data_IF_603859189735
#
_entry.id   IF_603859189735
#
_cell.length_a   1.000
_cell.length_b   1.000
_cell.length_c   1.000
_cell.angle_alpha   90.00
_cell.angle_beta   90.00
_cell.angle_gamma   90.00
#
_symmetry.space_group_name_H-M   'P 1'
#
loop_
_entity.id
_entity.type
_entity.pdbx_description
1 polymer ?
#
# COMPACT_ATOMS: atom_id res chain seq x y z
N UNK A 1 -6.07 -0.17 -17.51
CA UNK A 1 -7.09 0.72 -17.78
C UNK A 1 -7.96 1.39 -18.77
N UNK A 2 -7.31 0.26 -20.01
CA UNK A 2 -8.11 0.41 -21.15
C UNK A 2 -8.90 -0.70 -21.81
N UNK A 3 -9.66 -1.68 -20.38
CA UNK A 3 -10.54 -2.57 -20.49
C UNK A 3 -11.66 -2.58 -19.41
N UNK A 4 -11.60 -1.55 -18.62
CA UNK A 4 -13.15 -1.38 -18.09
C UNK A 4 -14.61 -0.73 -18.78
N UNK A 5 -15.15 -1.03 -19.47
CA UNK A 5 -16.14 -0.40 -19.90
C UNK A 5 -17.50 -0.31 -18.75
N UNK A 6 -17.67 0.61 -18.21
CA UNK A 6 -19.42 1.00 -17.36
C UNK A 6 -20.71 0.70 -18.52
N UNK A 7 -21.17 -0.83 -17.99
CA UNK A 7 -22.70 -1.08 -18.50
C UNK A 7 -23.25 -1.14 -17.63
N UNK A 8 -24.34 -1.55 -18.02
CA UNK A 8 -25.49 -2.21 -17.18
C UNK A 8 -25.48 -1.62 -15.46
N UNK A 9 -26.52 -1.29 -14.70
CA UNK A 9 -26.80 -1.05 -13.22
C UNK A 9 -26.18 -1.77 -12.81
N UNK A 10 -25.83 -1.04 -11.45
CA UNK A 10 -24.77 -1.84 -10.21
C UNK A 10 -25.42 -2.63 -9.30
N UNK A 11 -25.50 -3.71 -9.62
CA UNK A 11 -25.88 -5.30 -8.83
C UNK A 11 -24.82 -5.20 -7.61
N UNK A 12 -25.21 -4.75 -6.27
CA UNK A 12 -23.96 -4.75 -5.42
C UNK A 12 -24.42 -6.27 -4.98
N UNK A 13 -25.42 -6.99 -4.22
CA UNK A 13 -25.20 -8.40 -3.82
C UNK A 13 -24.62 -9.49 -4.36
N UNK A 14 -24.43 -9.18 -6.12
CA UNK A 14 -24.16 -10.90 -6.43
C UNK A 14 -22.48 -10.23 -6.53
N UNK A 15 -21.77 -9.02 -6.95
CA UNK A 15 -20.40 -8.89 -6.50
C UNK A 15 -19.86 -8.78 -5.23
N UNK A 16 -20.52 -8.59 -4.30
CA UNK A 16 -20.40 -8.58 -3.23
C UNK A 16 -20.51 -10.44 -2.73
N UNK A 17 -21.23 -11.28 -2.79
CA UNK A 17 -21.07 -12.68 -2.83
C UNK A 17 -20.33 -13.89 -3.79
N UNK A 18 -19.73 -13.03 -4.98
CA UNK A 18 -18.50 -13.10 -5.45
C UNK A 18 -17.57 -13.27 -4.80
N UNK A 19 -16.96 -11.72 -4.52
CA UNK A 19 -15.71 -11.20 -3.53
C UNK A 19 -16.03 -12.17 -2.09
N UNK A 20 -16.68 -12.15 -1.23
CA UNK A 20 -17.09 -13.26 -0.12
C UNK A 20 -16.16 -14.74 -0.80
N UNK A 21 -17.10 -15.17 -1.88
CA UNK A 21 -16.47 -16.54 -2.68
C UNK A 21 -14.90 -16.50 -2.59
N UNK A 22 -13.90 -15.71 -2.98
CA UNK A 22 -12.80 -15.53 -3.66
C UNK A 22 -11.94 -15.81 -2.25
N UNK A 23 -12.34 -15.71 -0.88
CA UNK A 23 -11.78 -15.66 0.35
C UNK A 23 -11.89 -17.13 0.61
N UNK A 24 -13.07 -17.89 0.43
CA UNK A 24 -13.33 -18.75 1.21
C UNK A 24 -12.78 -19.72 -0.25
N UNK A 25 -12.69 -19.70 -1.32
CA UNK A 25 -11.91 -21.06 -2.07
C UNK A 25 -10.69 -21.22 -2.66
N UNK A 26 -10.10 -21.04 -1.64
CA UNK A 26 -8.55 -21.00 -1.88
C UNK A 26 -8.36 -22.85 -2.07
N UNK A 27 -9.34 -23.03 -3.17
CA UNK A 27 -8.98 -24.39 -4.22
C UNK A 27 -9.47 -25.12 -5.23
N UNK A 28 -11.11 -24.31 -5.17
CA UNK A 28 -11.98 -24.74 -6.43
C UNK A 28 -12.75 -23.06 -6.58
N UNK A 29 -11.77 -22.29 -7.42
CA UNK A 29 -12.26 -21.28 -8.36
C UNK A 29 -12.01 -21.66 -9.71
N UNK A 30 -12.53 -22.45 -10.56
CA UNK A 30 -12.60 -22.96 -12.05
C UNK A 30 -13.02 -21.65 -12.55
N UNK A 31 -11.36 -20.95 -12.53
CA UNK A 31 -11.34 -19.58 -13.31
C UNK A 31 -10.24 -20.04 -14.37
N UNK A 32 -10.58 -20.26 -15.48
CA UNK A 32 -9.67 -21.27 -16.39
C UNK A 32 -9.10 -20.00 -17.31
N UNK A 33 -9.80 -18.76 -17.28
CA UNK A 33 -9.47 -17.99 -18.35
C UNK A 33 -8.91 -16.44 -17.51
N UNK A 34 -8.72 -16.27 -16.45
CA UNK A 34 -8.75 -14.57 -15.58
C UNK A 34 -7.24 -14.16 -15.58
N UNK A 35 -6.45 -15.34 -15.26
CA UNK A 35 -4.75 -15.06 -15.31
C UNK A 35 -4.40 -16.34 -15.96
N UNK A 36 -4.02 -16.92 -17.40
CA UNK A 36 -2.86 -17.46 -17.71
C UNK A 36 -1.60 -17.28 -17.76
N UNK A 37 -1.73 -16.24 -16.98
CA UNK A 37 0.13 -15.84 -16.74
C UNK A 37 0.42 -15.79 -15.34
N UNK A 38 0.67 -16.62 -14.37
CA UNK A 38 1.43 -17.23 -13.93
C UNK A 38 0.87 -18.63 -13.19
N UNK A 39 1.67 -19.63 -13.57
CA UNK A 39 0.68 -20.93 -12.51
C UNK A 39 2.41 -21.34 -11.68
N UNK A 40 3.09 -19.93 -11.31
CA UNK A 40 4.39 -20.63 -10.15
C UNK A 40 4.25 -20.41 -9.09
N UNK A 41 2.75 -19.40 -9.12
CA UNK A 41 2.57 -18.53 -7.44
C UNK A 41 1.65 -19.59 -7.11
N UNK A 42 2.21 -20.55 -6.27
CA UNK A 42 1.55 -21.69 -5.54
C UNK A 42 0.18 -20.90 -4.89
N UNK A 43 -0.54 -21.20 -4.73
CA UNK A 43 -1.88 -20.94 -3.11
C UNK A 43 -1.48 -20.01 -2.05
N UNK A 44 -0.69 -19.01 -2.26
CA UNK A 44 -0.10 -18.10 -0.80
C UNK A 44 -0.92 -16.94 -0.97
N UNK A 45 -2.15 -16.59 -0.21
CA UNK A 45 -2.46 -15.43 0.74
C UNK A 45 -1.60 -15.21 1.68
N UNK A 46 -1.76 -13.66 1.60
CA UNK A 46 -0.83 -12.71 2.53
C UNK A 46 -0.94 -13.07 3.92
N UNK A 47 -1.40 -14.34 4.70
CA UNK A 47 -1.63 -14.32 5.86
C UNK A 47 -2.33 -13.17 6.70
N UNK A 48 -2.12 -11.61 6.37
CA UNK A 48 -2.67 -10.85 6.96
C UNK A 48 -4.28 -10.22 6.77
N UNK A 49 -4.34 -9.04 6.81
CA UNK A 49 -6.17 -8.34 6.35
C UNK A 49 -6.25 -8.43 5.67
N UNK A 50 -7.62 -9.55 5.75
CA UNK A 50 -8.92 -9.99 4.79
C UNK A 50 -9.11 -8.53 4.65
N UNK A 51 -9.68 -7.83 3.11
CA UNK A 51 -10.24 -6.27 2.83
C UNK A 51 -10.65 -6.56 1.56
N UNK A 52 -12.01 -6.04 1.39
CA UNK A 52 -13.08 -5.47 0.22
C UNK A 52 -13.10 -4.05 0.54
N UNK A 53 -12.51 -3.81 -1.42
CA UNK A 53 -12.84 -1.98 -1.32
C UNK A 53 -13.53 -1.57 -2.41
N UNK A 54 -14.87 -1.50 -2.19
CA UNK A 54 -15.86 -1.11 -2.81
C UNK A 54 -16.28 0.75 -3.42
N UNK A 55 -16.12 0.34 -4.78
CA UNK A 55 -15.85 1.96 -4.83
C UNK A 55 -17.44 2.20 -6.07
N UNK A 56 -18.08 3.31 -5.81
CA UNK A 56 -19.88 3.25 -6.04
C UNK A 56 -20.19 4.72 -6.23
N UNK A 57 -20.90 5.20 -7.08
CA UNK A 57 -21.37 6.45 -7.00
C UNK A 57 -22.99 6.51 -6.15
N UNK A 58 -23.40 5.51 -6.63
CA UNK A 58 -24.60 4.91 -5.93
C UNK A 58 -24.90 3.43 -5.89
N UNK A 59 -25.65 3.55 -4.91
CA UNK A 59 -26.28 1.63 -4.15
C UNK A 59 -28.18 1.97 -4.33
N UNK A 60 -28.00 1.04 -5.59
CA UNK A 60 -29.77 0.84 -5.37
C UNK A 60 -30.38 -0.08 -4.53
N UNK A 61 -29.53 -1.02 -4.17
CA UNK A 61 -29.98 -2.63 -3.07
C UNK A 61 -29.17 -2.64 -1.98
N UNK A 62 -29.44 -2.87 -0.59
CA UNK A 62 -29.05 -2.82 0.14
C UNK A 62 -28.56 -4.45 0.63
N UNK A 63 -27.37 -4.82 1.18
CA UNK A 63 -26.96 -6.27 0.86
C UNK A 63 -26.74 -6.60 2.55
N UNK A 64 -28.16 -6.31 2.66
CA UNK A 64 -28.94 -6.72 4.33
C UNK A 64 -28.31 -8.62 4.39
N UNK A 65 -28.75 -9.21 3.45
CA UNK A 65 -28.78 -10.68 3.74
C UNK A 65 -27.52 -11.26 3.42
N UNK A 66 -26.95 -10.93 2.45
CA UNK A 66 -25.19 -11.26 2.86
C UNK A 66 -24.11 -10.72 3.78
N UNK A 67 -24.71 -9.41 4.18
CA UNK A 67 -23.91 -9.06 5.21
C UNK A 67 -24.29 -9.54 6.63
N UNK A 68 -25.22 -10.12 6.77
CA UNK A 68 -25.77 -10.56 8.30
C UNK A 68 -25.80 -12.39 7.61
N UNK A 69 -25.59 -13.15 6.65
CA UNK A 69 -25.09 -14.26 6.41
C UNK A 69 -23.75 -14.86 7.49
N UNK A 70 -22.78 -13.42 7.14
CA UNK A 70 -21.05 -13.88 6.93
C UNK A 70 -21.00 -12.93 8.41
N UNK A 71 -21.99 -12.23 9.52
CA UNK A 71 -22.14 -12.12 10.67
C UNK A 71 -21.39 -12.83 11.66
N UNK A 72 -21.57 -14.38 11.45
CA UNK A 72 -21.01 -15.83 12.50
C UNK A 72 -19.38 -15.86 12.35
N UNK A 73 -19.32 -15.54 10.90
CA UNK A 73 -17.26 -15.90 10.71
C UNK A 73 -16.90 -14.76 10.61
N UNK A 74 -17.51 -13.48 11.06
CA UNK A 74 -16.91 -12.07 12.08
C UNK A 74 -15.79 -12.29 13.18
N UNK A 75 -15.83 -13.04 13.26
CA UNK A 75 -15.37 -13.95 15.40
C UNK A 75 -14.20 -14.37 15.01
N UNK A 76 -14.26 -15.26 13.70
CA UNK A 76 -13.37 -16.35 13.65
C UNK A 76 -12.61 -15.78 12.67
N UNK A 77 -12.86 -15.03 11.62
CA UNK A 77 -12.22 -14.89 9.70
C UNK A 77 -13.16 -13.79 9.15
N UNK A 78 -12.41 -12.40 10.42
CA UNK A 78 -12.77 -11.18 9.81
C UNK A 78 -12.56 -10.47 8.70
N UNK A 79 -13.55 -10.38 7.70
CA UNK A 79 -13.71 -9.83 6.69
C UNK A 79 -13.64 -8.34 6.47
N UNK A 80 -13.54 -7.30 6.54
CA UNK A 80 -13.43 -5.73 6.29
C UNK A 80 -14.17 -5.69 4.45
N UNK A 81 -15.62 -4.75 4.35
CA UNK A 81 -15.53 -4.06 4.02
C UNK A 81 -15.86 -2.28 3.65
N UNK A 82 -14.46 -2.21 3.38
CA UNK A 82 -14.20 -0.14 2.94
C UNK A 82 -15.28 0.35 1.65
N UNK A 83 -15.99 1.18 2.29
CA UNK A 83 -16.63 1.70 1.29
C UNK A 83 -16.51 2.92 0.69
N UNK A 84 -16.16 3.45 -0.56
CA UNK A 84 -15.69 4.20 -1.29
C UNK A 84 -17.48 5.09 -2.04
N UNK A 85 -17.40 6.18 -1.69
CA UNK A 85 -18.46 6.90 -2.35
C UNK A 85 -17.94 7.99 -3.28
N UNK A 86 -17.79 8.01 -4.68
CA UNK A 86 -16.95 8.39 -5.44
C UNK A 86 -18.19 9.39 -6.67
N UNK A 87 -18.02 10.47 -6.85
CA UNK A 87 -18.74 11.19 -7.62
C UNK A 87 -19.05 12.50 -7.58
N UNK A 88 -19.36 13.42 -8.29
CA UNK A 88 -19.71 14.83 -7.94
C UNK A 88 -21.04 15.13 -6.79
N UNK A 89 -21.30 15.10 -5.90
CA UNK A 89 -22.35 15.63 -4.93
C UNK A 89 -22.83 14.73 -4.54
N UNK A 90 -22.51 13.02 -4.31
CA UNK A 90 -22.66 11.92 -3.96
C UNK A 90 -23.05 11.75 -2.37
N UNK A 91 -22.28 12.55 -1.61
CA UNK A 91 -22.73 12.67 -0.33
C UNK A 91 -22.35 11.46 0.25
N UNK A 92 -22.99 11.65 1.71
CA UNK A 92 -23.11 10.63 2.59
C UNK A 92 -23.91 8.91 2.27
N UNK A 93 -23.70 8.03 2.09
CA UNK A 93 -24.68 7.07 1.40
C UNK A 93 -24.62 6.07 2.86
N UNK A 94 -25.78 6.04 3.22
CA UNK A 94 -26.40 5.15 4.33
C UNK A 94 -26.45 3.76 4.16
N UNK A 95 -25.85 3.21 2.87
CA UNK A 95 -25.61 2.29 2.75
C UNK A 95 -24.16 1.59 2.81
N UNK A 96 -23.43 2.38 2.31
CA UNK A 96 -21.87 1.95 2.81
C UNK A 96 -21.53 2.02 4.01
N UNK A 97 -22.34 2.97 4.74
CA UNK A 97 -22.24 3.27 6.09
C UNK A 97 -22.69 1.78 7.24
N UNK A 98 -23.88 1.62 6.28
CA UNK A 98 -24.61 0.25 7.01
C UNK A 98 -23.54 -0.87 7.16
N UNK A 99 -22.91 -0.99 5.54
CA UNK A 99 -21.94 -2.05 5.73
C UNK A 99 -20.49 -2.01 6.20
N UNK A 100 -20.33 -0.79 6.51
CA UNK A 100 -18.89 -0.49 6.89
C UNK A 100 -19.08 -0.51 8.59
N UNK A 101 -20.21 -0.38 8.79
CA UNK A 101 -20.46 -0.47 10.50
C UNK A 101 -20.52 -1.87 11.01
N UNK A 102 -21.21 -2.76 10.14
CA UNK A 102 -21.15 -4.31 10.32
C UNK A 102 -20.19 -5.21 10.09
N UNK A 103 -19.62 -4.87 9.49
CA UNK A 103 -18.30 -4.99 8.87
C UNK A 103 -16.87 -4.60 9.93
N UNK A 104 -16.89 -3.53 11.15
CA UNK A 104 -15.82 -3.06 11.59
C UNK A 104 -15.04 -2.55 10.49
N UNK A 105 -15.46 -1.99 9.58
CA UNK A 105 -14.45 -0.94 8.44
C UNK A 105 -15.14 0.49 8.76
N UNK A 106 -14.84 1.04 7.67
CA UNK A 106 -14.78 2.34 7.53
C UNK A 106 -15.10 2.98 6.03
N UNK A 107 -16.18 3.86 5.53
CA UNK A 107 -16.49 4.31 4.20
C UNK A 107 -15.94 5.88 4.13
N UNK A 108 -15.68 6.31 3.13
CA UNK A 108 -14.92 7.85 2.57
C UNK A 108 -15.78 7.94 1.22
N UNK A 109 -15.91 9.40 1.35
CA UNK A 109 -16.73 9.97 0.32
C UNK A 109 -15.28 11.32 -0.40
N UNK A 110 -15.49 11.14 -1.70
CA UNK A 110 -14.52 10.98 -2.40
C UNK A 110 -15.40 12.03 -3.81
N UNK A 111 -15.70 13.60 -3.09
CA UNK A 111 -16.93 14.39 -4.19
C UNK A 111 -15.66 14.89 -5.10
N UNK A 112 -14.20 15.26 -4.87
CA UNK A 112 -13.40 15.67 -5.72
C UNK A 112 -12.29 15.09 -6.25
N UNK A 113 -11.65 15.88 -7.26
CA UNK A 113 -10.25 14.89 -7.39
C UNK A 113 -9.27 15.25 -6.70
N UNK A 114 -9.71 16.48 -5.80
CA UNK A 114 -8.35 16.40 -4.59
C UNK A 114 -8.27 15.97 -3.59
N UNK A 115 -9.33 15.02 -3.37
CA UNK A 115 -10.04 14.21 -2.15
C UNK A 115 -9.40 12.50 -2.52
N UNK A 116 -9.36 12.27 -3.52
CA UNK A 116 -8.71 11.21 -4.04
C UNK A 116 -7.22 11.23 -3.01
N UNK A 117 -6.52 11.96 -3.08
CA UNK A 117 -5.15 11.55 -2.15
C UNK A 117 -5.20 11.19 -0.68
N UNK A 118 -6.36 12.07 -0.19
CA UNK A 118 -6.46 11.73 1.11
C UNK A 118 -7.23 10.72 1.46
N UNK A 119 -8.69 10.77 0.84
CA UNK A 119 -9.35 9.30 1.07
C UNK A 119 -8.68 8.28 0.31
N UNK A 120 -8.26 7.66 -0.26
CA UNK A 120 -7.55 6.84 -0.96
C UNK A 120 -6.82 6.02 0.35
N UNK A 121 -6.33 6.88 1.46
CA UNK A 121 -5.45 6.13 1.96
C UNK A 121 -6.37 6.31 3.85
N UNK A 122 -7.83 6.33 3.52
CA UNK A 122 -8.60 6.56 4.77
C UNK A 122 -8.68 5.10 5.80
N UNK A 123 -8.55 3.78 4.83
CA UNK A 123 -9.26 2.81 5.40
C UNK A 123 -7.75 2.37 6.42
N UNK A 124 -6.44 2.46 6.08
CA UNK A 124 -5.62 2.76 7.04
C UNK A 124 -5.56 2.89 8.66
N UNK A 125 -6.35 4.35 8.57
CA UNK A 125 -6.96 4.63 9.83
C UNK A 125 -7.54 3.57 10.49
N UNK A 126 -8.66 3.02 9.96
CA UNK A 126 -8.75 1.95 10.82
C UNK A 126 -8.19 0.63 11.28
N UNK A 127 -7.58 0.18 10.11
CA UNK A 127 -6.40 -1.13 10.45
C UNK A 127 -5.27 -0.65 11.47
N UNK A 128 -4.66 0.23 11.24
CA UNK A 128 -3.53 1.25 12.13
C UNK A 128 -4.57 1.21 14.27
N UNK A 129 -5.77 1.47 14.39
CA UNK A 129 -6.48 1.58 15.43
C UNK A 129 -6.99 0.12 15.81
N UNK A 130 -6.40 -1.17 14.68
CA UNK A 130 -7.13 -2.13 15.28
C UNK A 130 -4.94 -3.13 15.95
N UNK A 131 -4.64 -2.42 14.85
CA UNK A 131 -3.24 -2.81 15.32
C UNK A 131 -2.75 -2.14 16.67
N UNK A 132 -3.31 -0.91 17.28
CA UNK A 132 -3.20 -0.12 18.79
C UNK A 132 -3.82 -0.95 19.84
N UNK A 133 -5.00 -1.07 18.91
CA UNK A 133 -5.40 -2.37 20.30
C UNK A 133 -4.82 -3.62 20.52
N UNK A 134 -4.07 -4.27 19.18
CA UNK A 134 -3.57 -5.38 20.02
C UNK A 134 -2.18 -5.37 20.55
N UNK A 135 -1.82 -4.26 20.30
CA UNK A 135 -0.20 -3.67 21.07
C UNK A 135 -0.34 -2.68 22.32
N UNK A 136 -1.52 -2.71 22.79
CA UNK A 136 -2.33 -1.25 23.92
C UNK A 136 -1.35 -1.67 25.15
N UNK A 137 -0.93 -3.15 25.32
CA UNK A 137 -0.70 -3.29 26.81
C UNK A 137 1.12 -3.95 26.42
N UNK A 138 1.30 -3.99 25.39
CA UNK A 138 3.02 -4.03 25.04
C UNK A 138 3.94 -2.29 25.35
N UNK A 139 4.90 -2.62 26.33
CA UNK A 139 5.82 -1.94 26.25
C UNK A 139 6.57 -1.34 24.97
N UNK A 140 7.54 0.02 24.80
CA UNK A 140 7.82 0.50 23.52
C UNK A 140 8.54 -0.81 22.84
N UNK A 141 9.63 -1.18 23.26
CA UNK A 141 11.00 -2.28 23.33
C UNK A 141 10.19 -3.53 23.16
N UNK A 142 8.83 -3.92 23.05
CA UNK A 142 8.31 -4.98 22.57
C UNK A 142 7.64 -4.98 21.49
N UNK A 143 7.46 -3.51 20.98
CA UNK A 143 5.98 -3.93 19.35
C UNK A 143 7.01 -3.92 18.48
N UNK A 144 6.46 -4.51 17.57
CA UNK A 144 7.10 -4.52 16.05
C UNK A 144 7.89 -3.21 15.12
N UNK A 145 9.00 -3.66 15.01
CA UNK A 145 9.61 -2.67 14.03
C UNK A 145 9.82 -3.00 13.14
N UNK A 146 8.83 -1.99 11.73
CA UNK A 146 9.39 -2.33 10.17
C UNK A 146 9.80 -2.17 9.89
N UNK A 147 11.11 -3.00 8.68
CA UNK A 147 12.11 -2.36 7.23
C UNK A 147 11.40 -2.03 6.24
N UNK A 148 11.08 -1.05 6.07
CA UNK A 148 10.72 -0.28 4.65
C UNK A 148 11.57 -0.93 3.85
N UNK A 149 11.00 -0.89 2.34
CA UNK A 149 11.99 -0.76 1.44
C UNK A 149 12.82 0.06 0.64
N UNK A 150 13.79 0.15 0.51
CA UNK A 150 14.35 1.21 0.12
C UNK A 150 14.25 2.41 -0.77
N UNK A 151 14.05 4.03 -0.21
CA UNK A 151 13.87 4.98 -1.02
C UNK A 151 14.87 5.53 -1.31
N UNK A 152 14.47 6.68 -2.21
CA UNK A 152 15.54 8.01 -2.63
C UNK A 152 15.15 8.88 -1.09
N UNK A 153 16.09 9.16 -0.58
CA UNK A 153 15.72 10.54 0.58
C UNK A 153 15.07 12.07 -0.62
N UNK A 154 14.18 12.25 0.16
CA UNK A 154 14.04 13.65 -0.32
C UNK A 154 14.82 14.58 -0.31
N UNK A 155 15.40 14.91 0.42
CA UNK A 155 16.94 16.27 1.34
C UNK A 155 17.69 15.65 -0.05
N UNK A 156 17.45 14.42 -0.49
CA UNK A 156 18.72 14.49 -1.78
C UNK A 156 19.95 13.63 -0.95
N UNK A 157 19.80 13.33 0.21
CA UNK A 157 20.90 12.39 0.50
C UNK A 157 21.65 11.04 -0.09
N UNK A 158 20.52 10.79 -1.16
CA UNK A 158 20.53 9.40 -1.79
C UNK A 158 19.94 8.39 -0.89
N UNK A 159 20.19 7.14 -1.30
CA UNK A 159 19.41 5.93 -1.21
C UNK A 159 19.26 5.21 0.08
N UNK A 160 18.24 5.26 0.80
CA UNK A 160 18.08 5.34 2.35
C UNK A 160 17.41 4.07 2.80
N UNK A 161 17.40 3.43 3.54
CA UNK A 161 16.58 1.89 4.43
C UNK A 161 16.39 2.91 5.74
N UNK A 162 14.84 2.72 5.74
CA UNK A 162 13.98 2.74 6.93
C UNK A 162 13.71 1.93 7.85
N UNK A 163 14.08 2.36 9.37
CA UNK A 163 13.51 1.80 10.27
C UNK A 163 12.21 2.73 10.82
N UNK A 164 10.94 1.42 10.97
CA UNK A 164 9.44 2.13 11.18
C UNK A 164 8.80 1.67 12.64
N UNK A 165 8.62 2.61 13.61
CA UNK A 165 7.89 1.93 14.72
C UNK A 165 6.75 2.69 14.97
N UNK A 166 5.09 2.54 15.27
CA UNK A 166 3.98 3.05 15.79
C UNK A 166 4.30 3.72 17.15
N UNK A 167 3.97 4.79 17.11
CA UNK A 167 3.69 5.50 18.14
C UNK A 167 1.97 4.80 18.45
N UNK A 168 1.28 4.86 19.97
CA UNK A 168 0.51 4.50 20.30
C UNK A 168 -0.05 5.32 21.05
N UNK A 169 -1.19 5.74 21.17
CA UNK A 169 -2.01 6.19 22.14
C UNK A 169 -1.84 5.67 23.38
N UNK A 170 -1.47 6.20 24.93
CA UNK A 170 -0.95 5.20 25.93
C UNK A 170 -2.27 5.83 27.15
N UNK A 171 -3.02 6.72 26.72
CA UNK A 171 -3.89 7.86 27.67
C UNK A 171 -5.26 6.99 28.12
N UNK A 172 -5.16 6.47 29.30
CA UNK A 172 -6.19 5.24 29.94
C UNK A 172 -7.90 5.89 29.89
N UNK A 173 -7.99 7.29 29.71
CA UNK A 173 -9.00 8.21 29.79
C UNK A 173 -9.46 8.60 28.41
N UNK A 174 -8.69 8.47 27.64
CA UNK A 174 -9.21 9.07 26.31
C UNK A 174 -10.27 7.71 25.62
N UNK A 175 -11.05 7.82 25.02
CA UNK A 175 -12.02 6.96 24.21
C UNK A 175 -11.42 6.41 22.66
N UNK A 176 -10.32 6.17 23.17
CA UNK A 176 -9.91 5.96 21.29
C UNK A 176 -7.79 5.36 21.49
N UNK A 177 -8.38 3.99 21.75
CA UNK A 177 -6.60 3.53 21.63
C UNK A 177 -6.75 3.94 20.04
N UNK A 178 -5.37 4.06 19.60
CA UNK A 178 -5.19 4.61 18.69
C UNK A 178 -3.43 4.97 18.35
N UNK A 179 -3.24 4.74 17.10
CA UNK A 179 -1.99 5.60 16.06
C UNK A 179 -1.74 6.49 16.54
N UNK A 180 -1.10 7.19 16.89
CA UNK A 180 -0.75 8.96 16.93
C UNK A 180 0.55 9.37 16.05
N UNK A 181 1.13 8.38 15.12
CA UNK A 181 1.89 8.64 14.55
C UNK A 181 3.16 7.43 14.58
N UNK A 182 3.83 7.29 13.15
CA UNK A 182 5.24 6.39 13.39
C UNK A 182 6.62 7.26 13.27
N UNK A 183 7.42 6.72 14.31
CA UNK A 183 8.33 7.11 14.69
C UNK A 183 9.73 5.59 13.48
N UNK A 184 10.36 6.66 12.26
CA UNK A 184 11.54 6.41 11.70
C UNK A 184 12.80 7.24 11.81
N UNK A 185 13.68 6.05 11.94
CA UNK A 185 15.24 5.95 11.61
C UNK A 185 15.40 5.82 10.46
N UNK A 186 16.41 6.89 9.83
CA UNK A 186 17.14 6.42 7.85
C UNK A 186 18.22 5.98 8.47
N UNK A 187 18.76 5.12 7.93
CA UNK A 187 20.30 4.41 7.56
C UNK A 187 20.21 4.57 6.36
N UNK A 188 21.33 5.42 5.72
CA UNK A 188 22.02 5.92 4.11
C UNK A 188 22.79 4.23 4.10
N UNK A 189 22.72 3.90 2.80
CA UNK A 189 23.67 3.21 1.95
C UNK A 189 25.11 3.27 2.44
N UNK A 190 25.28 4.46 2.68
CA UNK A 190 26.86 4.85 2.55
C UNK A 190 27.35 4.31 3.96
N UNK A 191 26.54 4.38 5.11
CA UNK A 191 26.67 3.95 6.24
C UNK A 191 26.52 2.25 6.28
N UNK A 192 25.74 1.77 5.52
CA UNK A 192 25.68 0.06 5.26
C UNK A 192 26.96 -0.15 4.39
N UNK A 193 27.25 0.41 3.48
CA UNK A 193 28.31 -0.13 2.64
C UNK A 193 29.68 -0.32 3.44
N UNK A 194 29.68 0.43 4.57
CA UNK A 194 30.97 0.84 5.52
C UNK A 194 30.66 -0.30 6.49
N UNK A 195 30.12 -1.40 6.95
CA UNK A 195 29.86 -2.00 7.65
C UNK A 195 29.43 -3.40 6.57
N UNK A 196 29.76 -3.69 5.53
CA UNK A 196 29.88 -4.72 4.73
C UNK A 196 31.28 -4.90 4.04
N UNK A 197 32.09 -6.37 4.46
CA UNK A 197 33.21 -6.24 4.27
C UNK A 197 33.12 -5.99 2.34
N UNK A 198 34.26 -5.14 2.59
CA UNK A 198 35.13 -4.96 0.83
C UNK A 198 36.37 -5.63 0.75
N UNK A 199 36.21 -6.30 -0.55
CA UNK A 199 37.10 -7.12 -0.82
C UNK A 199 37.56 -7.33 -2.55
N UNK A 200 38.40 -6.79 -3.01
CA UNK A 200 38.91 -6.65 -4.66
C UNK A 200 38.13 -7.96 -5.60
N UNK A 201 38.10 -9.08 -4.40
CA UNK A 201 37.17 -10.63 -5.38
C UNK A 201 35.53 -10.89 -4.82
N UNK A 202 35.74 -10.29 -3.72
CA UNK A 202 33.99 -10.57 -3.40
C UNK A 202 33.26 -9.57 -3.00
N UNK A 203 31.87 -9.80 -3.06
CA UNK A 203 31.05 -8.02 -2.94
C UNK A 203 29.93 -8.79 -1.68
N UNK A 204 28.79 -8.18 -1.23
CA UNK A 204 28.42 -8.32 -0.66
C UNK A 204 26.99 -7.98 -0.48
N UNK A 205 25.85 -8.41 -0.50
CA UNK A 205 24.96 -8.10 -1.18
C UNK A 205 23.22 -8.66 -0.08
N UNK A 206 22.63 -7.03 -0.05
CA UNK A 206 21.27 -7.64 1.27
C UNK A 206 20.14 -7.93 0.42
N UNK A 207 19.28 -9.18 1.14
CA UNK A 207 18.46 -9.44 0.22
C UNK A 207 17.23 -9.30 1.32
N UNK A 208 16.08 -9.26 1.01
CA UNK A 208 14.87 -9.59 2.45
C UNK A 208 14.23 -10.96 2.14
N UNK A 209 13.18 -11.62 2.79
CA UNK A 209 12.57 -12.85 3.12
C UNK A 209 11.81 -12.92 1.76
N UNK A 210 11.36 -11.67 0.76
CA UNK A 210 11.00 -11.82 -0.44
C UNK A 210 11.70 -11.91 -1.68
N UNK A 211 12.74 -12.02 -1.13
CA UNK A 211 13.69 -12.09 -2.57
C UNK A 211 13.94 -10.84 -3.21
N UNK A 212 13.31 -9.31 -2.80
CA UNK A 212 13.70 -8.31 -3.10
C UNK A 212 15.45 -8.16 -2.38
N UNK A 213 16.24 -7.45 -3.45
CA UNK A 213 17.64 -6.82 -3.01
C UNK A 213 17.65 -5.46 -2.63
N UNK A 214 17.67 -5.01 -1.36
CA UNK A 214 18.00 -3.97 -0.50
C UNK A 214 19.16 -3.43 -0.67
N UNK A 215 19.92 -4.23 -0.87
CA UNK A 215 21.40 -3.48 -0.95
C UNK A 215 22.37 -4.65 -1.98
N UNK A 216 22.45 -4.11 -3.10
CA UNK A 216 23.48 -4.51 -4.33
C UNK A 216 24.66 -3.27 -4.82
N UNK A 217 25.71 -3.84 -5.41
CA UNK A 217 26.75 -2.66 -6.00
C UNK A 217 26.38 -2.47 -6.97
N UNK A 218 25.61 -3.34 -7.88
CA UNK A 218 24.90 -3.00 -9.62
C UNK A 218 23.32 -2.20 -9.37
N UNK A 219 22.99 -2.27 -8.41
CA UNK A 219 21.35 -1.76 -8.10
C UNK A 219 21.66 -0.22 -8.89
N UNK A 220 20.46 -0.46 -9.26
CA UNK A 220 20.53 0.38 -10.39
C UNK A 220 19.50 2.08 -9.50
N UNK A 221 20.45 2.98 -9.16
CA UNK A 221 19.17 3.62 -8.24
C UNK A 221 19.14 5.11 -8.64
N UNK A 222 17.63 6.08 -8.91
CA UNK A 222 17.81 7.27 -9.51
C UNK A 222 18.51 8.26 -8.64
N UNK A 223 18.59 9.49 -9.42
CA UNK A 223 19.67 10.13 -8.65
C UNK A 223 18.96 11.10 -7.66
N UNK A 224 17.70 11.07 -7.88
CA UNK A 224 17.10 11.62 -7.08
C UNK A 224 15.42 11.31 -6.90
N UNK A 225 14.95 11.75 -5.81
CA UNK A 225 13.78 10.95 -5.78
C UNK A 225 12.65 12.04 -7.03
N UNK A 226 12.06 11.27 -7.29
CA UNK A 226 11.09 11.54 -8.44
C UNK A 226 9.84 13.13 -7.76
N UNK A 227 9.89 13.04 -6.39
CA UNK A 227 9.40 14.13 -5.96
C UNK A 227 9.98 15.60 -6.49
N UNK A 228 10.79 15.44 -5.86
CA UNK A 228 12.05 16.40 -6.20
C UNK A 228 11.93 16.86 -7.64
N UNK A 229 11.71 15.97 -8.60
CA UNK A 229 11.50 16.55 -10.30
C UNK A 229 9.93 16.97 -10.31
N UNK A 230 9.35 16.47 -9.12
CA UNK A 230 7.76 17.26 -9.29
C UNK A 230 7.56 18.41 -9.20
N UNK A 231 8.06 19.13 -7.80
CA UNK A 231 8.24 20.92 -8.07
C UNK A 231 9.53 21.60 -9.22
N UNK A 232 9.77 20.90 -9.69
CA UNK A 232 10.67 21.68 -10.78
C UNK A 232 9.42 21.89 -12.28
N UNK A 233 8.26 20.48 -12.50
CA UNK A 233 7.41 20.30 -13.80
C UNK A 233 6.05 21.12 -13.76
N UNK A 234 6.41 21.75 -12.58
CA UNK A 234 5.19 22.94 -12.48
C UNK A 234 5.42 23.80 -12.47
N UNK A 235 6.86 24.24 -12.89
CA UNK A 235 7.63 25.47 -13.21
C UNK A 235 7.55 25.67 -14.42
N UNK A 236 6.11 26.11 -15.78
CA UNK A 236 6.41 27.02 -16.89
C UNK A 236 7.98 27.26 -16.39
N UNK A 237 9.04 26.65 -17.42
CA UNK A 237 9.97 27.12 -17.69
C UNK A 237 10.53 28.53 -18.94
N UNK A 238 9.78 28.46 -19.24
CA UNK A 238 9.53 30.28 -20.32
C UNK A 238 9.40 31.17 -19.33
N UNK A 239 8.79 30.97 -18.20
CA UNK A 239 8.42 32.41 -17.11
C UNK A 239 10.09 32.08 -16.09
N UNK A 240 10.78 33.85 -16.56
CA UNK A 240 11.71 33.97 -15.56
C UNK A 240 11.57 34.29 -14.15
N UNK A 241 11.50 33.36 -13.39
CA UNK A 241 11.11 33.71 -11.69
C UNK A 241 12.07 34.83 -11.43
N UNK A 242 11.17 36.13 -11.66
CA UNK A 242 11.55 37.42 -10.89
C UNK A 242 11.49 37.74 -9.10
N UNK A 243 12.89 37.28 -8.68
CA UNK A 243 12.95 37.55 -7.45
C UNK A 243 11.92 38.74 -6.88
N UNK A 244 10.91 37.90 -6.23
CA UNK A 244 10.40 38.34 -5.38
C UNK A 244 8.63 38.03 -5.96
N UNK A 245 8.52 38.05 -6.71
CA UNK A 245 7.31 37.51 -7.44
C UNK A 245 6.24 36.02 -6.80
N UNK A 246 5.23 36.29 -6.06
CA UNK A 246 4.35 35.31 -5.88
C UNK A 246 4.61 34.20 -6.90
N UNK A 247 4.74 33.01 -6.51
CA UNK A 247 4.93 31.81 -7.60
C UNK A 247 3.28 31.41 -7.97
N UNK A 248 2.91 31.84 -8.86
CA UNK A 248 1.57 31.54 -9.87
C UNK A 248 1.66 30.21 -9.61
N UNK A 249 0.72 28.78 -9.58
CA UNK A 249 0.72 27.70 -10.06
C UNK A 249 -0.46 27.86 -11.48
N UNK A 250 0.29 27.02 -12.24
CA UNK A 250 -0.61 27.06 -13.43
C UNK A 250 -1.54 25.57 -13.59
N UNK A 251 -2.40 25.63 -14.50
CA UNK A 251 -3.12 24.27 -14.94
C UNK A 251 -2.51 23.38 -14.65
N UNK A 252 -2.50 22.15 -13.94
CA UNK A 252 -1.92 20.95 -13.90
C UNK A 252 -1.89 20.25 -15.07
N UNK A 253 -1.14 19.97 -15.75
CA UNK A 253 -0.71 18.94 -17.06
C UNK A 253 -1.41 17.77 -16.64
N UNK A 254 -2.25 16.95 -17.83
CA UNK A 254 -2.85 15.42 -16.98
C UNK A 254 -1.25 14.46 -16.93
N UNK A 255 -0.15 14.91 -17.30
CA UNK A 255 1.22 14.42 -17.12
C UNK A 255 1.19 14.13 -15.92
N UNK A 256 1.40 15.18 -15.00
CA UNK A 256 1.55 16.06 -13.90
C UNK A 256 0.66 15.33 -12.77
N UNK A 257 -0.75 15.48 -13.44
CA UNK A 257 -1.57 14.35 -12.14
C UNK A 257 -1.68 12.76 -12.28
N UNK A 258 -0.77 12.58 -13.49
CA UNK A 258 -0.33 10.54 -13.72
C UNK A 258 0.75 10.60 -12.66
N UNK A 259 1.75 11.71 -12.62
CA UNK A 259 3.01 11.43 -11.92
C UNK A 259 2.69 11.74 -10.26
N UNK A 260 1.36 12.43 -9.89
CA UNK A 260 1.19 12.49 -8.63
C UNK A 260 0.64 11.20 -8.15
N UNK A 261 0.34 10.11 -8.93
CA UNK A 261 -0.39 9.13 -8.56
C UNK A 261 0.56 7.83 -8.67
N UNK A 262 2.20 8.25 -8.95
CA UNK A 262 3.58 6.40 -8.85
C UNK A 262 3.42 7.04 -7.36
N UNK A 263 4.03 5.73 -7.30
CA UNK A 263 4.52 5.42 -5.69
C UNK A 263 6.19 5.78 -5.69
N UNK A 264 6.59 6.16 -4.86
CA UNK A 264 7.87 6.94 -5.34
C UNK A 264 9.06 5.61 -4.75
N UNK A 265 9.50 4.57 -5.14
CA UNK A 265 10.07 3.96 -4.59
C UNK A 265 11.50 3.70 -5.44
N UNK A 266 12.39 3.10 -5.40
CA UNK A 266 13.29 2.78 -5.69
C UNK A 266 13.17 1.31 -6.33
N UNK A 267 13.19 1.34 -7.66
CA UNK A 267 12.96 0.17 -8.65
C UNK A 267 13.55 -1.24 -7.94
N UNK A 268 12.08 -1.92 -7.04
CA UNK A 268 12.83 -3.42 -6.57
C UNK A 268 13.35 -4.48 -7.39
N UNK A 269 14.49 -5.04 -7.43
CA UNK A 269 15.50 -5.81 -7.95
C UNK A 269 14.85 -7.37 -7.39
N UNK A 270 14.48 -7.82 -8.16
CA UNK A 270 14.04 -9.48 -7.61
C UNK A 270 15.39 -10.13 -7.53
N UNK A 271 15.82 -10.49 -6.59
CA UNK A 271 17.03 -11.48 -7.04
C UNK A 271 17.53 -12.32 -8.13
N UNK A 272 16.48 -13.04 -8.53
CA UNK A 272 16.24 -13.61 -9.80
C UNK A 272 16.10 -12.93 -10.56
N UNK A 273 16.12 -11.62 -10.99
CA UNK A 273 16.26 -10.81 -12.13
C UNK A 273 17.70 -10.48 -11.99
N UNK A 274 19.01 -10.40 -11.29
CA UNK A 274 19.80 -10.27 -11.30
C UNK A 274 20.98 -11.22 -12.84
N UNK A 275 21.68 -10.48 -13.48
CA UNK A 275 22.33 -11.25 -14.57
C UNK A 275 23.39 -12.15 -13.75
N UNK A 276 23.33 -13.49 -13.44
CA UNK A 276 23.81 -14.50 -12.74
C UNK A 276 24.91 -15.07 -14.03
N UNK A 277 26.10 -15.19 -14.33
CA UNK A 277 26.60 -16.21 -15.21
C UNK A 277 26.98 -17.63 -13.66
N UNK A 278 26.60 -17.18 -12.45
CA UNK A 278 26.48 -18.39 -10.98
C UNK A 278 25.21 -19.33 -11.02
N UNK A 279 25.38 -20.27 -11.44
CA UNK A 279 24.92 -21.42 -10.75
C UNK A 279 23.85 -21.43 -10.02
N UNK A 280 25.08 -21.12 -8.48
CA UNK A 280 24.75 -21.12 -7.29
C UNK A 280 23.50 -20.53 -6.69
N UNK A 281 22.51 -19.67 -7.43
CA UNK A 281 21.77 -19.41 -7.19
C UNK A 281 20.41 -19.85 -7.01
N UNK A 282 20.15 -20.58 -8.17
CA UNK A 282 19.56 -21.73 -8.41
C UNK A 282 18.89 -22.77 -7.38
N UNK A 283 20.16 -23.04 -6.41
CA UNK A 283 20.33 -23.77 -5.52
C UNK A 283 19.69 -23.70 -4.06
N UNK A 284 19.67 -22.02 -4.01
CA UNK A 284 18.83 -21.65 -2.59
C UNK A 284 17.65 -21.59 -3.10
N UNK A 285 17.19 -22.90 -2.11
CA UNK A 285 15.86 -23.34 -1.52
C UNK A 285 15.78 -22.19 -0.63
N UNK A 286 15.24 -21.20 0.32
CA UNK A 286 14.98 -20.78 1.04
C UNK A 286 13.95 -21.67 1.43
N UNK A 287 14.46 -22.88 2.80
CA UNK A 287 13.32 -23.33 3.80
C UNK A 287 12.98 -22.27 4.60
N UNK A 288 11.74 -21.83 4.31
CA UNK A 288 10.47 -21.34 5.13
C UNK A 288 10.66 -21.99 6.53
N UNK A 289 11.40 -21.67 7.56
CA UNK A 289 11.22 -22.72 8.78
C UNK A 289 9.72 -22.55 8.84
N UNK A 290 9.13 -23.28 9.87
CA UNK A 290 7.35 -23.50 9.86
C UNK A 290 7.29 -22.96 11.36
#
# INVERSE_FOLDING_TARGET
>A
MERIDERDQAQLVPALNLSFSLFTKRGDLNVTEIWKEDERHGDTGSGGHKLIMLFTDGVEEWPIGVINSRKSLQSTDPIRVFGFSMGYGTGPMPALAYIACHTNASYAIVDSISDVKRQSVSYLKKLSNVLAIAYANNPPSARPVTWVTPLMDSQGSGPTLTVSMPILNTMENASGSGVLGVAGIDIRFKQIAKILPEHEQMYAFIVNNNGIALYHPKLKIPKTEVYSVRRTACYDKRSRSRGGGRIQFGEADERVLRLMGLLDSIFTIDIVSFPTDLILLQSFHFERDQ
#
